data_IF_366374823836
#
_entry.id   IF_366374823836
#
_cell.length_a   1.000
_cell.length_b   1.000
_cell.length_c   1.000
_cell.angle_alpha   90.00
_cell.angle_beta   90.00
_cell.angle_gamma   90.00
#
_symmetry.space_group_name_H-M   'P 1'
#
loop_
_entity.id
_entity.type
_entity.pdbx_description
1 polymer ?
#
# COMPACT_ATOMS: atom_id res chain seq x y z
N UNK A 1 10.13 11.57 -9.10
CA UNK A 1 8.99 11.20 -9.31
C UNK A 1 8.14 10.61 -8.09
N UNK A 2 6.72 9.98 -8.44
CA UNK A 2 6.15 9.86 -7.36
C UNK A 2 5.97 8.35 -7.34
N UNK A 3 6.11 7.63 -5.94
CA UNK A 3 5.63 6.18 -5.59
C UNK A 3 4.68 5.94 -6.28
N UNK A 4 4.41 4.99 -6.91
CA UNK A 4 3.45 4.80 -7.95
C UNK A 4 2.98 3.49 -6.81
N UNK A 5 3.77 2.47 -6.41
CA UNK A 5 3.32 1.33 -5.89
C UNK A 5 3.41 1.40 -4.49
N UNK A 6 2.60 0.69 -3.37
CA UNK A 6 2.72 0.46 -2.22
C UNK A 6 3.66 -0.82 -1.61
N UNK A 7 4.58 -0.92 -0.32
CA UNK A 7 5.05 -2.24 0.39
C UNK A 7 4.77 -2.24 1.71
N UNK A 8 4.91 -3.51 1.54
CA UNK A 8 4.66 -4.14 3.72
C UNK A 8 5.14 -2.44 4.74
N UNK A 9 6.57 -2.27 4.06
CA UNK A 9 6.83 -1.09 4.83
C UNK A 9 6.11 0.49 4.84
N UNK A 10 5.38 0.60 3.86
CA UNK A 10 4.59 1.99 4.32
C UNK A 10 3.50 1.29 4.16
N UNK A 11 3.12 0.28 3.99
CA UNK A 11 1.79 -0.24 4.64
C UNK A 11 1.86 -0.53 6.52
N UNK A 12 2.86 -0.51 7.18
CA UNK A 12 3.23 -1.00 8.31
C UNK A 12 3.42 0.69 8.85
N UNK A 13 4.05 1.66 7.96
CA UNK A 13 4.45 3.28 8.80
C UNK A 13 2.82 3.60 8.87
N UNK A 14 1.72 3.67 7.86
CA UNK A 14 0.47 4.12 7.47
C UNK A 14 -0.29 4.09 8.26
N UNK A 15 -0.29 2.47 8.75
CA UNK A 15 -1.72 1.77 9.64
C UNK A 15 -0.96 1.43 10.97
N UNK A 16 0.28 2.13 11.64
CA UNK A 16 0.51 1.23 12.64
C UNK A 16 0.93 0.30 13.33
N UNK A 17 0.59 -0.47 12.17
CA UNK A 17 0.31 -2.27 12.40
C UNK A 17 2.24 -2.83 12.45
N UNK A 18 2.40 -4.33 13.07
CA UNK A 18 2.92 -4.76 12.62
C UNK A 18 3.34 -4.79 10.95
N UNK A 19 5.03 -5.27 11.02
CA UNK A 19 5.29 -5.65 9.30
C UNK A 19 4.83 -6.92 8.92
N UNK A 20 4.62 -7.63 9.57
CA UNK A 20 3.73 -9.32 9.39
C UNK A 20 2.53 -8.81 8.97
N UNK A 21 1.70 -7.92 9.67
CA UNK A 21 0.32 -7.68 9.35
C UNK A 21 0.12 -7.01 8.09
N UNK A 22 1.19 -5.76 8.24
CA UNK A 22 1.66 -5.30 6.60
C UNK A 22 1.40 -6.06 5.38
N UNK A 23 2.44 -6.75 5.78
CA UNK A 23 2.73 -7.84 4.45
C UNK A 23 1.59 -8.87 4.21
N UNK A 24 0.56 -9.09 4.97
CA UNK A 24 -0.54 -9.91 4.71
C UNK A 24 -1.74 -8.80 4.48
N UNK A 25 -1.42 -7.94 4.40
CA UNK A 25 -2.24 -6.83 4.07
C UNK A 25 -2.20 -6.48 2.71
N UNK A 26 -0.87 -6.51 2.24
CA UNK A 26 -0.34 -6.10 0.73
C UNK A 26 -0.53 -7.36 -0.37
N UNK A 27 -0.42 -8.54 0.20
CA UNK A 27 -1.24 -9.85 -0.24
C UNK A 27 -2.45 -9.99 -0.73
N UNK A 28 -3.22 -9.39 0.61
CA UNK A 28 -4.76 -9.62 0.10
C UNK A 28 -5.05 -8.74 -0.70
N UNK A 29 -4.71 -7.26 -0.87
CA UNK A 29 -4.76 -6.31 -1.86
C UNK A 29 -4.60 -6.53 -3.26
N UNK A 30 -3.61 -7.10 -3.60
CA UNK A 30 -2.65 -8.42 -4.49
C UNK A 30 -3.89 -9.07 -5.05
N UNK A 31 -4.59 -9.98 -4.11
CA UNK A 31 -5.56 -10.90 -4.17
C UNK A 31 -6.59 -10.55 -4.84
N UNK A 32 -7.10 -9.41 -3.97
CA UNK A 32 -8.60 -8.66 -4.26
C UNK A 32 -8.40 -8.16 -5.73
N UNK A 33 -7.31 -7.09 -5.92
CA UNK A 33 -6.60 -7.17 -7.50
C UNK A 33 -6.78 -7.96 -8.63
N UNK A 34 -6.95 -9.43 -8.13
CA UNK A 34 -6.72 -10.31 -9.24
C UNK A 34 -5.18 -10.29 -9.50
N UNK A 35 -4.56 -9.69 -9.26
CA UNK A 35 -2.74 -9.95 -9.40
C UNK A 35 -2.32 -11.17 -9.25
N UNK A 36 -1.49 -11.35 -10.15
CA UNK A 36 -0.60 -13.03 -10.13
C UNK A 36 0.20 -12.83 -8.91
N UNK A 37 0.80 -13.93 -7.82
CA UNK A 37 1.50 -13.80 -7.48
C UNK A 37 3.21 -13.23 -7.83
N UNK A 38 3.53 -12.48 -7.06
CA UNK A 38 4.54 -11.44 -7.13
C UNK A 38 4.69 -9.62 -7.68
N UNK A 39 3.31 -9.72 -8.68
CA UNK A 39 2.80 -8.89 -8.96
C UNK A 39 2.64 -7.46 -8.22
N UNK A 40 3.14 -6.48 -8.44
CA UNK A 40 3.37 -5.34 -7.72
C UNK A 40 1.83 -4.77 -7.32
N UNK A 41 1.90 -4.31 -5.96
CA UNK A 41 0.66 -3.56 -5.52
C UNK A 41 0.71 -2.24 -5.99
N UNK A 42 -0.38 -1.39 -6.23
CA UNK A 42 -0.66 -0.18 -6.69
C UNK A 42 -1.21 0.76 -5.30
N UNK A 43 -0.99 1.93 -5.38
CA UNK A 43 -1.59 2.83 -4.77
C UNK A 43 -3.22 2.37 -4.04
N UNK A 44 -3.48 2.59 -5.87
CA UNK A 44 -5.30 2.41 -5.94
C UNK A 44 -5.57 1.06 -5.50
N UNK A 45 -4.82 -0.19 -5.99
CA UNK A 45 -5.25 -1.52 -5.33
C UNK A 45 -4.97 -1.58 -4.06
N UNK A 46 -4.47 -0.78 -3.09
CA UNK A 46 -4.36 -0.87 -1.60
C UNK A 46 -5.65 -0.01 -1.04
N UNK A 47 -6.03 1.06 -1.53
CA UNK A 47 -7.04 1.88 -1.20
C UNK A 47 -8.50 0.92 -1.47
N UNK A 48 -8.55 0.50 -2.93
CA UNK A 48 -9.48 -0.64 -3.02
C UNK A 48 -9.78 -1.78 -2.16
N UNK A 49 -8.59 -1.85 -1.55
CA UNK A 49 -9.65 -3.21 -0.49
C UNK A 49 -9.14 -2.79 1.08
N UNK A 50 -8.69 -0.86 1.48
CA UNK A 50 -8.82 -0.98 2.77
C UNK A 50 -9.86 0.09 2.79
N UNK A 51 -10.68 1.08 1.79
CA UNK A 51 -11.59 2.01 1.93
C UNK A 51 -10.50 3.16 2.54
N UNK A 52 -9.00 3.57 2.17
CA UNK A 52 -8.35 4.45 2.60
C UNK A 52 -8.95 5.47 1.57
N UNK A 53 -7.90 6.57 1.72
CA UNK A 53 -8.58 7.91 0.54
C UNK A 53 -7.16 7.69 0.03
N UNK A 54 -6.91 7.85 -1.63
CA UNK A 54 -5.90 7.45 -2.27
C UNK A 54 -5.31 8.91 -2.59
N UNK A 55 -5.86 9.98 -2.50
CA UNK A 55 -4.74 11.30 -2.19
C UNK A 55 -4.16 11.11 -0.75
N UNK A 56 -5.22 10.97 -0.14
CA UNK A 56 -3.89 10.76 1.67
C UNK A 56 -2.80 9.87 1.22
N UNK A 57 -3.00 8.47 1.29
CA UNK A 57 -2.32 7.34 1.20
C UNK A 57 -0.55 8.13 0.14
N UNK A 58 -1.13 8.76 -1.10
CA UNK A 58 0.00 9.34 -2.30
C UNK A 58 0.68 10.12 -1.43
N UNK A 59 -0.28 11.56 -0.75
CA UNK A 59 0.58 12.24 0.05
C UNK A 59 1.91 11.30 1.19
N UNK A 60 1.42 10.62 1.59
CA UNK A 60 1.85 10.32 2.66
C UNK A 60 3.21 9.37 1.74
N UNK A 61 3.12 8.93 1.76
CA UNK A 61 4.35 7.63 1.14
C UNK A 61 5.36 8.96 0.09
N UNK A 62 4.64 9.99 -0.63
CA UNK A 62 5.89 10.87 -1.36
C UNK A 62 6.05 11.92 -1.00
N UNK A 63 5.98 12.30 0.51
CA UNK A 63 6.28 13.51 1.00
C UNK A 63 7.54 13.26 1.53
N UNK A 64 8.80 13.72 0.82
CA UNK A 64 10.07 13.74 0.75
C UNK A 64 10.08 15.08 2.64
N UNK A 65 10.35 14.76 3.38
CA UNK A 65 10.85 15.62 4.66
C UNK A 65 12.24 16.31 4.25
N UNK A 66 11.80 17.64 4.24
CA UNK A 66 13.31 18.51 3.54
C UNK A 66 13.94 18.26 4.51
#
# INVERSE_FOLDING_TARGET
MPRICIYPKDVAQLTGRSYDAAKRLVRRAREAAGKPAGALVSVQDFCQLTGLDEAEVSRAINQRSA
#
